data_IF_846164126055
#
_entry.id   IF_846164126055
#
_cell.length_a   1.000
_cell.length_b   1.000
_cell.length_c   1.000
_cell.angle_alpha   90.00
_cell.angle_beta   90.00
_cell.angle_gamma   90.00
#
_symmetry.space_group_name_H-M   'P 1'
#
loop_
_entity.id
_entity.type
_entity.pdbx_description
1 polymer ?
#
# COMPACT_ATOMS: atom_id res chain seq x y z
N UNK A 1 6.17 7.17 -9.65
CA UNK A 1 4.71 6.83 -9.52
C UNK A 1 4.36 8.02 -10.41
N UNK A 2 3.07 7.55 -11.09
CA UNK A 2 2.50 8.44 -12.17
C UNK A 2 1.00 9.04 -10.98
N UNK A 3 1.42 10.30 -10.88
CA UNK A 3 0.26 10.35 -9.83
C UNK A 3 -1.25 9.89 -10.62
N UNK A 4 -1.48 9.70 -9.68
CA UNK A 4 -2.77 8.99 -10.36
C UNK A 4 -3.90 9.77 -10.92
N UNK A 5 -4.28 11.42 -10.34
CA UNK A 5 -4.80 12.27 -10.61
C UNK A 5 -4.41 12.69 -12.04
N UNK A 6 -3.30 12.25 -12.42
CA UNK A 6 -2.40 12.32 -13.47
C UNK A 6 -2.61 12.02 -15.04
N UNK A 7 -2.70 11.04 -14.24
CA UNK A 7 -2.69 9.43 -15.37
C UNK A 7 -4.09 9.98 -16.06
N UNK A 8 -3.62 9.22 -17.14
CA UNK A 8 -4.84 9.01 -18.66
C UNK A 8 -6.19 8.58 -18.66
N UNK A 9 -5.83 7.28 -17.89
CA UNK A 9 -6.31 6.15 -17.53
C UNK A 9 -7.81 6.90 -16.57
N UNK A 10 -7.24 7.65 -15.37
CA UNK A 10 -8.11 7.89 -14.19
C UNK A 10 -8.88 9.43 -14.86
N UNK A 11 -8.43 10.57 -15.73
CA UNK A 11 -9.28 11.06 -16.49
C UNK A 11 -10.35 11.09 -17.59
N UNK A 12 -10.06 9.56 -18.33
CA UNK A 12 -10.99 8.78 -19.03
C UNK A 12 -11.90 8.48 -18.34
N UNK A 13 -11.59 7.19 -17.50
CA UNK A 13 -12.57 6.86 -16.33
C UNK A 13 -13.90 8.23 -16.09
N UNK A 14 -13.28 8.92 -15.50
CA UNK A 14 -13.93 10.39 -14.97
C UNK A 14 -14.90 11.29 -15.85
N UNK A 15 -14.07 11.14 -16.85
CA UNK A 15 -14.45 12.12 -18.34
C UNK A 15 -15.52 11.06 -18.62
N UNK A 16 -15.83 9.45 -18.83
CA UNK A 16 -16.77 8.70 -19.10
C UNK A 16 -18.06 8.65 -17.67
N UNK A 17 -17.70 8.59 -16.89
CA UNK A 17 -18.47 8.94 -15.81
C UNK A 17 -19.71 10.20 -15.64
N UNK A 18 -19.16 11.36 -15.84
CA UNK A 18 -19.81 12.69 -16.01
C UNK A 18 -20.20 12.62 -17.55
N UNK A 19 -19.80 12.02 -18.65
CA UNK A 19 -20.73 11.70 -20.01
C UNK A 19 -21.77 10.84 -19.84
N UNK A 20 -21.90 9.62 -18.93
CA UNK A 20 -22.89 9.07 -18.70
C UNK A 20 -24.23 9.47 -17.55
N UNK A 21 -23.47 10.32 -16.93
CA UNK A 21 -24.86 11.50 -16.09
C UNK A 21 -25.36 12.51 -16.64
N UNK A 22 -24.58 12.53 -17.97
CA UNK A 22 -25.68 13.64 -18.64
C UNK A 22 -25.93 13.30 -19.47
N UNK A 23 -25.87 12.08 -20.35
CA UNK A 23 -26.39 11.55 -21.23
C UNK A 23 -28.06 10.94 -19.96
N UNK A 24 -27.95 10.91 -19.13
CA UNK A 24 -29.12 9.90 -18.42
C UNK A 24 -29.75 11.28 -17.77
N UNK A 25 -29.72 12.22 -18.14
CA UNK A 25 -30.10 13.55 -17.68
C UNK A 25 -31.00 14.23 -18.81
N UNK A 26 -30.37 14.08 -19.92
CA UNK A 26 -30.94 15.02 -21.32
C UNK A 26 -31.97 13.42 -21.75
N UNK A 27 -31.84 12.31 -21.17
CA UNK A 27 -32.84 11.36 -21.53
C UNK A 27 -34.11 11.05 -20.85
N UNK A 28 -34.36 12.01 -20.00
CA UNK A 28 -35.58 12.62 -19.31
C UNK A 28 -36.14 11.23 -18.73
N UNK A 29 -35.05 10.45 -17.85
CA UNK A 29 -34.89 9.78 -17.07
C UNK A 29 -35.88 10.17 -15.76
N UNK A 30 -36.66 9.27 -15.39
CA UNK A 30 -37.79 9.41 -14.30
C UNK A 30 -36.59 10.08 -13.12
N UNK A 31 -37.05 11.14 -12.27
CA UNK A 31 -36.33 12.21 -11.19
C UNK A 31 -36.06 10.99 -10.00
N UNK A 32 -36.56 9.55 -9.87
CA UNK A 32 -36.44 8.84 -9.13
C UNK A 32 -35.43 7.87 -10.08
N UNK A 33 -34.74 7.81 -11.12
CA UNK A 33 -33.59 7.03 -12.01
C UNK A 33 -32.54 7.93 -11.84
N UNK A 34 -32.78 9.21 -12.05
CA UNK A 34 -31.74 9.98 -11.85
C UNK A 34 -31.20 10.27 -11.13
N UNK A 35 -31.78 10.08 -9.88
CA UNK A 35 -31.53 10.45 -8.37
C UNK A 35 -30.56 9.02 -8.17
N UNK A 36 -30.73 7.96 -8.52
CA UNK A 36 -29.97 6.30 -8.27
C UNK A 36 -28.84 6.47 -9.29
N UNK A 37 -28.88 6.72 -10.48
CA UNK A 37 -27.72 6.96 -10.92
C UNK A 37 -26.54 8.26 -10.93
N UNK A 38 -27.07 9.23 -10.08
CA UNK A 38 -26.05 10.24 -9.59
C UNK A 38 -25.40 9.79 -8.77
N UNK A 39 -26.47 8.73 -7.65
CA UNK A 39 -25.97 8.41 -6.30
C UNK A 39 -25.16 7.26 -6.24
N UNK A 40 -25.08 6.48 -7.40
CA UNK A 40 -24.30 5.23 -7.50
C UNK A 40 -22.73 5.98 -8.63
N UNK A 41 -22.53 6.92 -8.78
CA UNK A 41 -21.92 7.76 -9.67
C UNK A 41 -21.14 8.61 -8.37
N UNK A 42 -21.76 8.84 -7.33
CA UNK A 42 -21.32 9.82 -6.82
C UNK A 42 -20.40 8.43 -5.60
N UNK A 43 -20.86 7.29 -4.96
CA UNK A 43 -20.56 5.95 -4.59
C UNK A 43 -19.04 5.58 -5.77
N UNK A 44 -18.92 5.78 -6.85
CA UNK A 44 -17.89 5.73 -7.38
C UNK A 44 -17.07 6.46 -7.52
N UNK A 45 -16.89 7.36 -7.65
CA UNK A 45 -16.36 8.49 -7.69
C UNK A 45 -15.64 8.88 -6.42
N UNK A 46 -16.06 8.86 -5.23
CA UNK A 46 -15.45 8.50 -3.72
C UNK A 46 -14.78 7.28 -3.75
N UNK A 47 -15.13 6.19 -3.76
CA UNK A 47 -14.39 5.13 -4.19
C UNK A 47 -12.82 4.86 -4.56
N UNK A 48 -12.88 5.66 -6.12
CA UNK A 48 -11.51 6.03 -6.88
C UNK A 48 -10.75 7.16 -5.89
N UNK A 49 -11.84 8.23 -5.22
CA UNK A 49 -10.90 9.04 -4.40
C UNK A 49 -10.17 9.10 -2.89
N UNK A 50 -10.73 8.07 -2.38
CA UNK A 50 -10.73 7.33 -1.50
C UNK A 50 -9.25 5.96 -1.43
N UNK A 51 -9.11 5.45 -2.74
CA UNK A 51 -8.37 4.39 -3.12
C UNK A 51 -7.42 4.43 -2.48
N UNK A 52 -6.55 5.60 -3.18
CA UNK A 52 -4.90 6.19 -3.10
C UNK A 52 -4.79 6.17 -1.44
N UNK A 53 -5.64 6.65 -0.92
CA UNK A 53 -5.41 7.60 0.46
C UNK A 53 -5.68 6.23 1.72
N UNK A 54 -6.14 5.07 1.08
CA UNK A 54 -6.38 3.72 1.52
C UNK A 54 -5.18 2.89 1.66
N UNK A 55 -4.58 3.31 0.06
CA UNK A 55 -3.35 2.42 -0.12
C UNK A 55 -2.23 3.41 0.74
N UNK A 56 -1.91 4.24 0.57
CA UNK A 56 -1.01 4.79 1.54
C UNK A 56 -0.90 4.72 2.89
N UNK A 57 -2.27 4.85 3.51
CA UNK A 57 -2.22 4.60 5.41
C UNK A 57 -2.40 2.97 5.22
N UNK A 58 -2.59 1.88 4.79
CA UNK A 58 -2.06 0.29 4.76
C UNK A 58 -0.91 -0.17 4.29
N UNK A 59 -0.09 0.60 3.15
CA UNK A 59 0.96 -0.43 2.69
C UNK A 59 2.55 0.59 2.08
N UNK A 60 2.20 1.72 2.96
CA UNK A 60 3.09 2.70 2.44
C UNK A 60 4.41 2.24 2.65
N UNK A 61 4.49 1.98 4.20
CA UNK A 61 5.58 1.70 4.90
C UNK A 61 6.01 0.67 4.46
N UNK A 62 5.28 -0.69 4.08
CA UNK A 62 5.69 -1.69 4.01
C UNK A 62 6.53 -2.02 2.48
N UNK A 63 5.70 -0.68 1.59
CA UNK A 63 6.25 -0.59 0.54
C UNK A 63 7.77 0.20 1.10
N UNK A 64 7.88 1.13 1.37
CA UNK A 64 9.36 2.00 1.46
C UNK A 64 10.32 1.32 2.18
N UNK A 65 9.78 0.24 3.44
CA UNK A 65 10.69 -1.07 3.43
C UNK A 65 11.18 -2.06 2.03
N UNK A 66 10.40 -2.25 1.20
CA UNK A 66 10.71 -3.21 0.43
C UNK A 66 11.39 -2.77 -0.18
N UNK A 67 11.06 -1.12 -1.00
CA UNK A 67 12.05 -0.80 -1.91
C UNK A 67 13.41 -0.58 -1.62
N UNK A 68 13.42 0.02 -0.31
CA UNK A 68 14.81 -0.05 0.30
C UNK A 68 15.83 -1.51 0.65
N UNK A 69 15.01 -2.49 0.75
CA UNK A 69 15.42 -3.96 1.09
C UNK A 69 15.71 -4.01 -0.47
N UNK A 70 15.27 -3.90 -1.69
CA UNK A 70 15.62 -4.09 -2.95
C UNK A 70 16.70 -3.64 -3.72
N UNK A 71 17.25 -2.88 -2.75
CA UNK A 71 18.53 -1.76 -3.14
C UNK A 71 19.90 -2.50 -2.35
N UNK A 72 19.33 -3.37 -1.24
CA UNK A 72 20.35 -4.13 -0.44
C UNK A 72 20.79 -5.38 -1.31
N UNK A 73 22.15 -5.84 -0.89
CA UNK A 73 22.55 -7.16 -1.21
C UNK A 73 22.07 -8.35 -0.33
N UNK A 74 21.83 -7.87 0.89
CA UNK A 74 21.26 -8.82 2.07
C UNK A 74 19.79 -9.16 1.77
N UNK A 75 19.22 -10.68 1.87
CA UNK A 75 18.13 -11.08 1.95
C UNK A 75 17.19 -10.51 2.85
N UNK A 76 16.02 -10.40 3.22
CA UNK A 76 14.95 -9.99 4.35
C UNK A 76 14.34 -11.35 4.55
N UNK A 77 14.09 -11.45 6.31
CA UNK A 77 13.53 -12.28 6.77
C UNK A 77 12.52 -11.34 7.96
N UNK A 78 11.25 -11.98 8.13
CA UNK A 78 10.34 -11.45 8.81
C UNK A 78 10.55 -12.48 10.42
N UNK A 79 10.62 -11.52 11.30
CA UNK A 79 10.31 -11.88 12.45
C UNK A 79 8.98 -11.29 13.32
N UNK A 80 8.30 -11.94 14.19
CA UNK A 80 7.04 -11.90 14.42
C UNK A 80 6.05 -10.52 14.04
N UNK A 81 6.24 -10.97 12.76
CA UNK A 81 5.10 -10.21 11.80
C UNK A 81 5.25 -10.72 10.91
N UNK A 82 3.72 -10.66 9.99
CA UNK A 82 3.85 -12.07 8.41
C UNK A 82 2.88 -11.07 7.76
N UNK A 83 3.99 -10.01 6.77
CA UNK A 83 3.65 -9.06 5.69
C UNK A 83 4.35 -9.46 4.32
N UNK A 84 3.78 -10.60 3.68
CA UNK A 84 4.13 -11.46 2.51
C UNK A 84 3.60 -10.13 1.27
N UNK A 85 3.43 -9.25 1.29
CA UNK A 85 3.19 -7.95 0.74
C UNK A 85 4.81 -7.05 0.51
N UNK A 86 5.38 -7.24 1.48
CA UNK A 86 7.01 -6.88 1.37
C UNK A 86 7.49 -7.42 0.39
N UNK A 87 7.18 -8.60 0.00
CA UNK A 87 8.07 -9.45 -1.03
C UNK A 87 8.15 -8.80 -2.89
N UNK A 88 6.63 -8.59 -2.84
CA UNK A 88 6.38 -7.65 -3.87
C UNK A 88 7.02 -6.38 -4.54
N UNK A 89 7.29 -5.82 -3.07
CA UNK A 89 8.51 -4.34 -3.26
C UNK A 89 9.72 -4.50 -3.51
N UNK A 90 9.86 -5.65 -3.01
CA UNK A 90 11.33 -6.04 -2.55
C UNK A 90 12.05 -6.88 -3.56
N UNK A 91 11.23 -7.11 -4.48
CA UNK A 91 11.73 -8.23 -5.73
C UNK A 91 12.41 -9.75 -4.87
N UNK A 92 11.77 -10.18 -3.96
CA UNK A 92 12.37 -10.86 -2.93
C UNK A 92 12.12 -12.09 -2.39
N UNK A 93 12.47 -13.17 -2.27
CA UNK A 93 11.32 -14.31 -1.38
C UNK A 93 11.46 -13.71 0.47
N UNK A 94 10.62 -13.85 0.66
CA UNK A 94 10.07 -13.58 1.78
C UNK A 94 10.67 -14.65 2.76
N UNK A 95 11.28 -14.16 3.49
CA UNK A 95 11.82 -15.31 4.20
C UNK A 95 11.23 -15.47 5.52
N UNK A 96 11.15 -16.24 6.85
CA UNK A 96 10.71 -16.00 7.70
C UNK A 96 11.59 -16.83 9.24
N UNK A 97 11.39 -16.35 10.06
CA UNK A 97 12.36 -16.30 11.13
C UNK A 97 13.66 -15.58 11.21
N UNK A 98 14.47 -15.53 12.38
CA UNK A 98 15.35 -14.94 12.70
C UNK A 98 16.66 -15.79 11.60
N UNK A 99 17.44 -14.89 11.08
CA UNK A 99 18.14 -15.37 10.00
C UNK A 99 19.75 -14.67 9.99
N UNK A 100 20.61 -15.18 10.75
CA UNK A 100 22.23 -14.55 11.27
C UNK A 100 22.41 -13.34 9.58
N UNK A 101 22.60 -14.23 8.92
CA UNK A 101 22.95 -13.50 7.34
C UNK A 101 21.93 -12.75 6.60
N UNK A 102 20.94 -12.81 7.36
CA UNK A 102 19.80 -11.68 7.06
C UNK A 102 19.68 -9.99 7.53
N UNK A 103 19.16 -9.43 6.79
CA UNK A 103 17.93 -8.10 7.57
C UNK A 103 16.93 -8.85 8.09
N UNK A 104 16.37 -8.16 8.98
CA UNK A 104 15.46 -8.80 9.71
C UNK A 104 14.08 -7.62 9.92
N UNK A 105 12.95 -7.94 9.05
CA UNK A 105 11.93 -7.25 9.05
C UNK A 105 10.98 -7.31 10.32
N UNK A 106 10.64 -6.37 11.13
CA UNK A 106 10.12 -6.81 12.21
C UNK A 106 9.27 -5.43 12.40
N UNK A 107 8.24 -5.43 13.49
CA UNK A 107 7.09 -4.82 14.10
C UNK A 107 7.76 -3.56 15.47
N UNK A 108 7.68 -2.30 15.49
CA UNK A 108 7.63 -1.63 16.55
C UNK A 108 7.31 -2.17 18.29
N UNK A 109 5.87 -2.52 18.09
CA UNK A 109 5.10 -3.22 18.76
C UNK A 109 5.64 -4.56 19.31
N UNK A 110 7.00 -5.39 18.99
CA UNK A 110 7.22 -6.49 18.92
C UNK A 110 8.56 -6.10 19.90
N UNK A 111 8.91 -5.32 19.14
CA UNK A 111 10.08 -4.65 19.98
C UNK A 111 10.93 -5.23 21.65
N UNK A 112 9.66 -5.25 22.37
CA UNK A 112 10.25 -4.67 23.56
C UNK A 112 9.91 -6.52 23.82
N UNK A 113 10.01 -7.46 23.05
CA UNK A 113 9.88 -8.80 23.08
C UNK A 113 11.45 -9.64 22.76
N UNK A 114 12.18 -8.53 22.40
CA UNK A 114 13.50 -9.43 21.76
C UNK A 114 14.37 -9.43 23.21
N UNK A 115 14.96 -10.14 22.68
CA UNK A 115 16.15 -11.05 23.91
C UNK A 115 17.73 -10.65 23.68
N UNK A 116 17.56 -9.71 22.25
CA UNK A 116 19.03 -9.76 21.60
C UNK A 116 19.24 -8.75 21.53
N UNK A 117 20.63 -8.14 20.92
CA UNK A 117 21.35 -6.83 20.70
C UNK A 117 20.83 -6.46 19.03
N UNK A 118 20.41 -5.81 18.61
CA UNK A 118 20.09 -5.52 17.46
C UNK A 118 20.53 -4.21 17.07
N UNK A 119 20.52 -3.41 15.85
CA UNK A 119 21.23 -2.63 14.58
C UNK A 119 19.81 -2.28 13.64
N UNK A 120 19.01 -1.11 14.17
CA UNK A 120 18.02 -0.88 13.40
C UNK A 120 18.97 0.00 11.84
N UNK A 121 18.46 -0.89 10.87
CA UNK A 121 18.79 -0.20 9.45
C UNK A 121 17.73 0.99 9.20
N UNK A 122 16.46 0.43 8.96
CA UNK A 122 15.11 1.66 8.70
C UNK A 122 14.47 1.38 9.46
N UNK A 123 13.31 2.42 9.84
CA UNK A 123 12.42 2.63 9.96
C UNK A 123 11.18 3.22 9.13
N UNK A 124 9.80 2.86 9.50
CA UNK A 124 9.10 3.25 7.86
C UNK A 124 7.41 3.04 9.03
N UNK A 125 7.00 3.77 9.50
CA UNK A 125 5.76 3.86 10.67
C UNK A 125 5.77 2.71 11.82
N UNK A 126 5.14 1.63 11.63
CA UNK A 126 5.58 0.56 12.80
C UNK A 126 6.06 -0.49 12.65
N UNK A 127 7.04 -0.16 11.51
CA UNK A 127 7.43 -1.42 10.90
C UNK A 127 9.08 -0.84 11.01
N UNK A 128 10.13 -1.97 11.06
CA UNK A 128 11.64 -1.49 10.83
C UNK A 128 12.38 -2.63 10.33
N UNK A 129 13.08 -2.32 9.64
CA UNK A 129 14.70 -3.57 9.35
C UNK A 129 15.78 -3.32 10.56
N UNK A 130 16.09 -4.27 10.94
CA UNK A 130 17.22 -4.35 11.62
C UNK A 130 18.11 -5.73 11.72
N UNK A 131 19.61 -5.42 12.03
CA UNK A 131 20.39 -6.86 12.01
C UNK A 131 21.02 -7.19 13.22
N UNK A 132 20.83 -8.26 13.63
CA UNK A 132 21.43 -8.87 14.85
C UNK A 132 22.60 -8.57 14.92
N UNK A 133 23.30 -8.09 16.19
CA UNK A 133 24.80 -7.70 16.49
C UNK A 133 25.24 -9.12 16.90
N UNK A 134 26.01 -9.53 16.34
CA UNK A 134 27.36 -10.66 16.72
C UNK A 134 27.82 -9.87 17.53
N UNK A 135 28.50 -10.60 18.60
CA UNK A 135 29.31 -10.53 19.43
C UNK A 135 30.79 -11.17 18.92
#
# INVERSE_FOLDING_TARGET
MENLAASMSYKLFVGLLVALLIINFLRRSNGMQVKKMSALAMVVMLTFWLLPFAQTATQQDIKNLGLFAKTQENKVSMYKVNKPSYAFYAQQKSYRGLKENHLILSRIDKESSFNFEYEVIMRSGNYFIFKIKSD
#
